data_IF_285033601859
#
_entry.id   IF_285033601859
#
_cell.length_a   1.000
_cell.length_b   1.000
_cell.length_c   1.000
_cell.angle_alpha   90.00
_cell.angle_beta   90.00
_cell.angle_gamma   90.00
#
_symmetry.space_group_name_H-M   'P 1'
#
loop_
_entity.id
_entity.type
_entity.pdbx_description
1 polymer ?
#
# COMPACT_ATOMS: atom_id res chain seq x y z
N UNK A 1 -10.69 7.06 1.61
CA UNK A 1 -10.57 5.84 2.05
C UNK A 1 -10.62 5.65 4.24
N UNK A 2 -10.69 5.00 4.55
CA UNK A 2 -10.52 4.43 5.52
C UNK A 2 -9.15 3.99 6.32
N UNK A 3 -8.51 4.72 7.04
CA UNK A 3 -7.28 4.38 7.51
C UNK A 3 -7.28 2.70 8.02
N UNK A 4 -6.32 1.95 8.03
CA UNK A 4 -6.56 0.75 8.45
C UNK A 4 -6.30 0.85 10.14
N UNK A 5 -6.85 -0.48 10.26
CA UNK A 5 -7.19 -1.10 11.48
C UNK A 5 -6.09 -1.63 12.19
N UNK A 6 -5.32 -1.19 13.84
CA UNK A 6 -4.31 -1.93 14.43
C UNK A 6 -4.43 -3.26 13.82
N UNK A 7 -5.41 -4.41 13.99
CA UNK A 7 -5.60 -5.59 13.44
C UNK A 7 -4.83 -5.79 12.11
N UNK A 8 -5.78 -4.62 11.25
CA UNK A 8 -4.99 -4.98 9.52
C UNK A 8 -3.70 -4.63 9.72
N UNK A 9 -3.46 -3.82 9.57
CA UNK A 9 -1.25 -3.38 10.47
C UNK A 9 -0.92 -4.51 10.69
N UNK A 10 -1.15 -5.17 11.61
CA UNK A 10 -0.50 -6.28 12.25
C UNK A 10 -0.12 -7.47 11.27
N UNK A 11 -1.34 -7.99 10.71
CA UNK A 11 -1.38 -8.55 9.64
C UNK A 11 -0.31 -8.58 8.29
N UNK A 12 -0.60 -7.37 7.98
CA UNK A 12 0.48 -6.54 6.95
C UNK A 12 1.85 -6.98 7.13
N UNK A 13 2.21 -6.34 8.69
CA UNK A 13 3.75 -6.51 8.88
C UNK A 13 3.76 -8.01 8.77
N UNK A 14 3.13 -8.77 9.49
CA UNK A 14 3.11 -10.67 9.58
C UNK A 14 3.62 -10.81 8.31
N UNK A 15 2.84 -10.58 7.16
CA UNK A 15 3.02 -10.72 5.83
C UNK A 15 4.74 -10.70 5.69
N UNK A 16 4.65 -9.43 5.94
CA UNK A 16 6.04 -8.55 5.35
C UNK A 16 7.53 -9.65 6.37
N UNK A 17 7.02 -9.89 7.46
CA UNK A 17 7.66 -10.35 8.13
C UNK A 17 8.60 -12.20 7.62
N UNK A 18 7.41 -12.30 6.70
CA UNK A 18 7.40 -13.67 6.83
C UNK A 18 8.49 -13.84 5.65
N UNK A 19 8.01 -13.12 4.09
CA UNK A 19 8.32 -12.37 3.18
C UNK A 19 9.90 -12.53 4.08
N UNK A 20 10.38 -11.31 4.46
CA UNK A 20 11.73 -10.96 4.44
C UNK A 20 12.64 -12.40 5.21
N UNK A 21 11.62 -12.87 5.73
CA UNK A 21 12.84 -14.64 6.54
C UNK A 21 13.00 -15.11 5.27
N UNK A 22 11.84 -15.37 4.68
CA UNK A 22 12.27 -15.70 3.27
C UNK A 22 13.68 -15.96 2.42
N UNK A 23 13.87 -14.76 2.16
CA UNK A 23 14.80 -14.10 1.57
C UNK A 23 16.08 -14.09 1.94
N UNK A 24 16.58 -14.45 3.30
CA UNK A 24 17.50 -14.49 4.21
C UNK A 24 18.17 -13.21 4.08
N UNK A 25 17.69 -11.82 4.43
CA UNK A 25 18.00 -10.55 4.58
C UNK A 25 17.83 -10.47 5.86
N UNK A 26 18.95 -10.41 6.47
CA UNK A 26 19.13 -9.69 7.97
C UNK A 26 19.40 -8.66 8.12
N UNK A 27 18.15 -7.95 8.19
CA UNK A 27 17.64 -6.84 8.68
C UNK A 27 17.41 -6.57 9.85
N UNK A 28 17.77 -5.21 10.61
CA UNK A 28 17.19 -4.84 12.27
C UNK A 28 16.17 -3.96 11.75
N UNK A 29 15.31 -4.54 11.36
CA UNK A 29 13.69 -4.18 11.13
C UNK A 29 12.75 -4.80 12.46
N UNK A 30 12.97 -3.50 13.20
CA UNK A 30 12.12 -3.85 14.63
C UNK A 30 10.44 -3.55 14.16
N UNK A 31 9.96 -4.46 15.27
CA UNK A 31 8.30 -3.88 14.98
C UNK A 31 7.66 -2.79 14.87
N UNK A 32 8.07 -1.88 15.78
CA UNK A 32 8.23 -0.53 15.76
C UNK A 32 7.85 0.09 14.51
N UNK A 33 9.26 -0.21 13.63
CA UNK A 33 10.38 0.46 12.32
C UNK A 33 9.04 0.08 11.40
N UNK A 34 7.77 -0.78 11.13
CA UNK A 34 7.57 -1.70 10.30
C UNK A 34 5.87 -0.85 10.68
N UNK A 35 5.41 -0.39 11.90
CA UNK A 35 4.08 -0.05 12.05
C UNK A 35 3.90 1.21 11.60
N UNK A 36 5.34 2.21 11.78
CA UNK A 36 5.57 3.21 11.19
C UNK A 36 5.46 3.57 9.80
N UNK A 37 6.26 2.56 9.33
CA UNK A 37 6.22 2.45 7.86
C UNK A 37 5.27 2.42 7.13
N UNK A 38 4.47 1.54 8.08
CA UNK A 38 2.37 0.74 7.40
C UNK A 38 2.13 2.35 7.41
N UNK A 39 1.89 3.09 9.03
CA UNK A 39 1.41 4.21 8.79
C UNK A 39 1.74 5.49 7.67
N UNK A 40 2.84 5.75 7.72
CA UNK A 40 3.86 6.73 7.19
C UNK A 40 2.74 5.94 5.17
N UNK A 41 3.07 4.47 4.86
CA UNK A 41 1.91 4.34 3.62
C UNK A 41 1.09 4.57 3.77
N UNK A 42 -0.08 4.51 4.43
CA UNK A 42 -1.40 4.85 4.94
C UNK A 42 -1.79 5.79 4.75
N UNK A 43 -1.05 6.92 5.55
CA UNK A 43 -1.41 8.36 5.50
C UNK A 43 -1.16 8.46 3.94
N UNK A 44 0.11 8.37 3.18
CA UNK A 44 0.18 8.65 2.01
C UNK A 44 -0.58 8.47 0.95
N UNK A 45 -1.41 7.33 1.13
CA UNK A 45 -2.30 6.61 0.45
C UNK A 45 -3.51 7.91 0.43
N UNK A 46 -3.90 7.63 1.90
CA UNK A 46 -5.07 8.97 2.22
C UNK A 46 -5.11 10.17 1.54
N UNK A 47 -3.78 10.97 1.95
CA UNK A 47 -3.66 12.09 1.29
C UNK A 47 -3.69 12.25 -0.35
N UNK A 48 -3.38 10.81 -1.40
CA UNK A 48 -2.88 11.36 -2.93
C UNK A 48 -4.48 10.50 -3.05
N UNK A 49 -5.40 9.84 -2.99
CA UNK A 49 -6.25 9.10 -3.05
C UNK A 49 -7.17 9.97 -3.61
N UNK A 50 -7.94 11.33 -3.33
CA UNK A 50 -8.63 12.11 -3.83
C UNK A 50 -7.51 12.47 -5.24
N UNK A 51 -6.36 13.22 -5.23
CA UNK A 51 -5.57 13.16 -6.48
C UNK A 51 -5.77 12.54 -7.82
N UNK A 52 -5.49 11.18 -6.98
CA UNK A 52 -5.69 9.65 -8.24
C UNK A 52 -7.36 9.86 -8.99
N UNK A 53 -7.79 9.59 -7.82
CA UNK A 53 -9.38 9.72 -8.50
C UNK A 53 -9.74 10.98 -9.24
N UNK A 54 -8.95 12.04 -9.03
CA UNK A 54 -9.51 13.60 -9.76
C UNK A 54 -8.64 13.06 -11.02
N UNK A 55 -7.84 12.67 -11.72
CA UNK A 55 -6.85 12.52 -13.01
C UNK A 55 -7.88 11.22 -13.84
N UNK A 56 -8.61 10.18 -12.90
CA UNK A 56 -9.47 9.35 -13.69
C UNK A 56 -10.52 10.03 -14.66
N UNK A 57 -10.56 9.76 -15.84
CA UNK A 57 -11.81 10.10 -16.64
C UNK A 57 -13.28 9.61 -15.95
N UNK A 58 -14.48 10.84 -16.11
CA UNK A 58 -15.60 10.27 -15.40
C UNK A 58 -16.32 8.71 -15.71
N UNK A 59 -16.24 9.02 -16.34
CA UNK A 59 -16.91 7.01 -16.78
C UNK A 59 -16.14 5.77 -15.89
N UNK A 60 -14.69 6.44 -15.86
CA UNK A 60 -13.96 5.31 -14.95
C UNK A 60 -13.97 5.29 -13.81
N UNK A 61 -14.03 6.64 -13.32
CA UNK A 61 -14.52 6.91 -11.85
C UNK A 61 -16.17 6.04 -11.30
N UNK A 62 -17.24 6.46 -11.94
CA UNK A 62 -18.13 5.89 -11.68
C UNK A 62 -18.28 4.51 -11.92
N UNK A 63 -17.71 3.99 -13.10
CA UNK A 63 -17.78 2.60 -13.19
C UNK A 63 -16.64 1.54 -12.18
N UNK A 64 -15.58 1.78 -11.86
CA UNK A 64 -14.71 1.33 -11.03
C UNK A 64 -15.36 1.48 -9.95
N UNK A 65 -14.88 0.14 -9.05
CA UNK A 65 -14.95 0.26 -7.22
C UNK A 65 -13.75 0.07 -6.92
N UNK A 66 -13.93 0.68 -5.59
CA UNK A 66 -12.79 1.60 -5.13
C UNK A 66 -11.54 0.69 -4.96
N UNK A 67 -12.42 -1.09 -5.04
CA UNK A 67 -10.75 -2.22 -4.97
C UNK A 67 -9.93 -2.35 -6.22
N UNK A 68 -10.81 -1.78 -7.32
CA UNK A 68 -10.41 -1.78 -8.82
C UNK A 68 -9.11 -0.90 -8.85
N UNK A 69 -9.61 0.43 -8.29
CA UNK A 69 -8.91 1.70 -8.52
C UNK A 69 -7.75 1.53 -7.40
N UNK A 70 -7.54 0.79 -6.47
CA UNK A 70 -6.36 0.63 -5.70
C UNK A 70 -5.78 -0.56 -6.27
N UNK A 71 -6.07 -1.79 -7.02
CA UNK A 71 -5.35 -2.90 -7.80
C UNK A 71 -4.34 -2.28 -9.36
N UNK A 72 -4.96 -0.86 -9.74
CA UNK A 72 -4.26 -0.02 -10.74
C UNK A 72 -4.02 0.58 -10.08
N UNK A 73 -3.34 0.95 -9.01
CA UNK A 73 -2.20 1.85 -8.56
C UNK A 73 -0.94 1.17 -7.97
N UNK A 74 -1.24 -0.49 -7.63
CA UNK A 74 -0.93 -1.23 -7.45
C UNK A 74 0.24 -1.54 -8.52
N UNK A 75 -0.37 -2.04 -9.52
CA UNK A 75 0.13 -2.32 -10.53
C UNK A 75 1.06 -1.29 -11.03
N UNK A 76 0.72 0.36 -10.82
CA UNK A 76 1.69 1.08 -11.15
C UNK A 76 3.00 1.57 -10.60
N UNK A 77 3.07 1.16 -9.04
CA UNK A 77 3.51 1.55 -8.67
C UNK A 77 4.98 0.20 -8.43
N UNK A 78 3.97 -1.16 -8.94
CA UNK A 78 4.82 -2.21 -9.09
C UNK A 78 5.93 -1.70 -10.23
N UNK A 79 5.31 -1.85 -11.31
CA UNK A 79 5.79 -1.08 -12.71
C UNK A 79 6.59 -0.23 -12.30
N UNK A 80 6.86 0.52 -11.64
CA UNK A 80 7.92 1.66 -11.66
C UNK A 80 8.74 1.25 -10.66
N UNK A 81 8.73 0.43 -9.79
CA UNK A 81 10.95 0.19 -9.35
C UNK A 81 10.72 -0.90 -9.36
N UNK A 82 9.78 -2.35 -10.41
CA UNK A 82 10.50 -3.44 -11.27
C UNK A 82 11.67 -3.03 -12.47
N UNK A 83 11.59 -1.82 -12.64
CA UNK A 83 12.77 -1.30 -13.79
C UNK A 83 13.87 -0.71 -13.81
N UNK A 84 13.72 -0.82 -12.24
CA UNK A 84 15.03 -0.38 -11.65
C UNK A 84 16.09 -1.03 -11.43
#
# INVERSE_FOLDING_TARGET
MTLLTEENKQKVFVEIEDELSSEFVSVSFGRPDGRDAIDVVDQWVEDNFTSFNNVLPAEVKSSLSTKWKIKLLEKIIKRRWEVE
#
